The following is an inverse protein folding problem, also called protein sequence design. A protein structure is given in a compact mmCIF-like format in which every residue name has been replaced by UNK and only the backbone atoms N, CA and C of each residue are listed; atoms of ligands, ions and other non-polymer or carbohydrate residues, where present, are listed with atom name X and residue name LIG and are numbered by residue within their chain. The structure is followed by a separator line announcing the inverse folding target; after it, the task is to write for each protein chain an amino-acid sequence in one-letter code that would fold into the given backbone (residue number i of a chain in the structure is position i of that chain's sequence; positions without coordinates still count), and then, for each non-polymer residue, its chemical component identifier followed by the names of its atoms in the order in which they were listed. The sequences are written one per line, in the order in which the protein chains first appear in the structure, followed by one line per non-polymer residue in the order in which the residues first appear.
data_IF_395083248048
#
_entry.id   IF_395083248048
#
_cell.length_a   1.000
_cell.length_b   1.000
_cell.length_c   1.000
_cell.angle_alpha   90.00
_cell.angle_beta   90.00
_cell.angle_gamma   90.00
#
_symmetry.space_group_name_H-M   'P 1'
#
loop_
_entity.id
_entity.type
_entity.pdbx_description
1 polymer ?
#
# COMPACT_ATOMS: atom_id res chain seq x y z
N UNK A 1 4.55 4.61 -4.31
CA UNK A 1 4.17 4.62 -2.80
C UNK A 1 5.76 4.81 -1.57
N UNK A 2 6.80 3.50 -1.66
CA UNK A 2 7.90 3.59 -1.17
C UNK A 2 8.52 5.24 -1.60
N UNK A 3 8.94 5.53 -2.58
CA UNK A 3 9.53 6.58 -3.01
C UNK A 3 9.07 7.93 -2.23
N UNK A 4 7.41 7.84 -2.67
CA UNK A 4 6.80 9.50 -2.05
C UNK A 4 7.15 9.19 -0.17
N UNK A 5 6.90 8.00 0.28
CA UNK A 5 6.74 8.19 1.54
C UNK A 5 8.42 8.43 1.95
N UNK A 6 9.43 7.89 1.56
CA UNK A 6 10.82 8.34 2.02
C UNK A 6 10.85 9.83 1.36
N UNK A 7 10.59 10.30 0.86
CA UNK A 7 10.82 12.13 0.59
C UNK A 7 9.79 12.74 1.49
N UNK A 8 8.27 12.42 1.99
CA UNK A 8 7.80 12.79 2.92
C UNK A 8 8.31 12.49 4.36
N UNK A 9 8.60 11.56 4.24
CA UNK A 9 9.38 10.99 5.78
C UNK A 9 10.46 12.12 6.13
N UNK A 10 11.67 12.03 5.36
CA UNK A 10 12.87 12.65 5.23
C UNK A 10 12.76 14.57 4.63
N UNK A 11 11.46 15.14 4.41
CA UNK A 11 11.21 16.35 4.67
C UNK A 11 11.26 16.99 5.89
N UNK A 12 11.84 17.67 5.73
CA UNK A 12 12.52 18.74 7.21
C UNK A 12 11.76 19.43 8.22
N UNK A 13 10.11 20.15 6.72
CA UNK A 13 9.24 20.64 8.02
C UNK A 13 7.63 19.40 8.34
N UNK A 14 7.00 19.82 8.74
CA UNK A 14 5.68 19.31 9.28
C UNK A 14 5.21 19.36 8.32
N UNK A 15 4.19 17.79 8.09
CA UNK A 15 3.42 17.69 6.43
C UNK A 15 2.26 17.20 6.91
N UNK A 16 1.14 17.41 6.42
CA UNK A 16 -0.65 17.19 7.04
C UNK A 16 -0.99 16.23 5.65
N UNK A 17 -1.51 15.57 5.58
CA UNK A 17 -2.44 15.09 4.13
C UNK A 17 -3.84 15.04 4.40
N UNK A 18 -4.17 16.31 3.62
CA UNK A 18 -5.92 16.37 3.37
C UNK A 18 -5.95 15.02 2.07
N UNK A 19 -7.19 14.27 2.35
CA UNK A 19 -7.40 12.91 1.80
C UNK A 19 -8.56 12.58 1.48
N UNK A 20 -9.41 12.46 0.30
CA UNK A 20 -10.74 12.41 -0.65
C UNK A 20 -10.22 10.71 -0.62
N UNK A 21 -9.07 10.29 -1.20
CA UNK A 21 -8.76 8.91 -1.87
C UNK A 21 -7.26 8.69 -1.39
N UNK A 22 -7.13 7.41 -0.75
CA UNK A 22 -5.63 6.83 -0.28
C UNK A 22 -5.58 5.25 -0.39
N UNK A 23 -5.95 4.81 -0.77
CA UNK A 23 -5.61 2.66 -0.57
C UNK A 23 -4.05 3.01 -1.03
N UNK A 24 -3.63 1.98 -0.74
CA UNK A 24 -2.16 0.75 -1.06
C UNK A 24 -1.17 1.90 -0.89
N UNK A 25 -0.54 1.86 -2.25
CA UNK A 25 0.57 2.59 -2.35
C UNK A 25 0.64 4.09 -2.19
N UNK A 26 -0.60 5.00 -2.19
CA UNK A 26 -1.16 6.53 -1.95
C UNK A 26 -1.50 6.26 -0.33
N UNK A 27 -1.66 5.72 0.40
CA UNK A 27 -1.41 5.15 1.67
C UNK A 27 -0.56 5.21 2.45
N UNK A 28 0.33 4.63 1.53
CA UNK A 28 1.78 3.90 2.31
C UNK A 28 2.92 5.38 2.05
N UNK A 29 2.56 6.34 1.10
CA UNK A 29 3.18 7.24 0.53
C UNK A 29 2.92 8.48 1.76
N UNK A 30 1.88 8.20 2.61
CA UNK A 30 1.19 9.24 3.89
C UNK A 30 1.19 9.00 5.17
N UNK A 31 1.62 7.49 4.80
CA UNK A 31 1.86 6.80 6.65
C UNK A 31 2.50 7.54 7.78
N UNK A 32 3.49 8.31 7.34
CA UNK A 32 4.53 9.15 8.01
C UNK A 32 4.38 10.40 8.28
N UNK A 33 2.99 10.95 8.20
CA UNK A 33 2.96 12.27 7.85
C UNK A 33 2.58 12.89 9.22
N UNK A 34 2.46 14.00 10.13
CA UNK A 34 2.08 14.37 11.59
C UNK A 34 0.88 14.26 11.64
N UNK A 35 0.17 14.49 10.54
CA UNK A 35 -1.75 14.23 10.53
C UNK A 35 -2.27 14.12 9.27
N UNK A 36 -3.60 12.88 9.11
CA UNK A 36 -3.81 12.91 8.25
C UNK A 36 -5.50 12.95 8.26
N UNK A 37 -6.20 14.26 7.38
CA UNK A 37 -7.41 14.83 7.63
C UNK A 37 -8.28 14.20 6.14
N UNK A 38 -9.07 13.32 6.50
CA UNK A 38 -10.10 12.78 5.36
C UNK A 38 -10.39 14.48 5.31
N UNK A 39 -10.91 14.23 3.55
CA UNK A 39 -11.60 15.40 3.39
C UNK A 39 -13.09 15.84 3.64
N UNK A 40 -13.74 14.45 4.18
CA UNK A 40 -14.86 13.97 4.33
C UNK A 40 -15.90 12.72 4.54
N UNK A 41 -17.04 12.92 5.00
CA UNK A 41 -17.32 11.50 5.42
C UNK A 41 -16.82 10.10 4.58
N UNK A 42 -17.24 10.26 3.19
CA UNK A 42 -17.26 9.34 1.88
C UNK A 42 -15.61 9.25 1.66
N UNK A 43 -14.71 9.84 2.38
CA UNK A 43 -13.38 10.03 2.04
C UNK A 43 -13.15 8.20 2.12
N UNK A 44 -12.08 8.07 1.95
CA UNK A 44 -11.92 6.04 1.77
C UNK A 44 -10.21 5.95 2.15
N UNK A 45 -9.91 5.28 2.62
CA UNK A 45 -8.47 5.20 3.16
C UNK A 45 -8.22 3.24 3.54
N UNK A 46 -7.04 3.03 3.19
CA UNK A 46 -6.41 1.45 3.62
C UNK A 46 -6.23 1.01 2.40
N UNK A 47 -6.32 0.01 2.22
CA UNK A 47 -6.12 -1.31 0.70
C UNK A 47 -4.83 -1.39 1.23
N UNK A 48 -4.36 -1.57 2.80
CA UNK A 48 -2.76 -2.43 2.89
C UNK A 48 -2.80 -3.12 2.67
N UNK A 49 -2.19 -3.58 1.71
CA UNK A 49 -1.80 -4.85 0.93
C UNK A 49 -1.53 -5.17 -0.46
N UNK A 50 -1.05 -6.35 -0.79
CA UNK A 50 -0.56 -6.36 -2.50
C UNK A 50 -1.51 -7.71 -2.91
N UNK A 51 -1.58 -7.14 -4.22
CA UNK A 51 -2.21 -8.52 -5.32
C UNK A 51 -0.82 -8.55 -6.63
N UNK A 52 -1.41 -9.25 -7.27
CA UNK A 52 -0.97 -9.37 -8.71
C UNK A 52 -2.21 -9.65 -9.62
N UNK A 53 -2.33 -9.78 -10.69
CA UNK A 53 -3.39 -9.92 -11.72
C UNK A 53 -2.60 -10.77 -12.96
N UNK A 54 -2.45 -12.01 -13.10
CA UNK A 54 -2.31 -12.60 -14.38
C UNK A 54 -3.36 -12.10 -15.50
N UNK A 55 -3.22 -12.31 -16.67
CA UNK A 55 -3.86 -12.31 -17.89
C UNK A 55 -3.84 -13.99 -18.20
N UNK A 56 -4.50 -14.67 -18.03
CA UNK A 56 -4.68 -15.71 -18.42
C UNK A 56 -4.51 -16.12 -19.90
N UNK A 57 -5.25 -15.22 -20.93
CA UNK A 57 -5.27 -15.31 -22.25
C UNK A 57 -3.94 -15.40 -22.57
N UNK A 58 -3.18 -13.87 -22.44
CA UNK A 58 -1.81 -13.75 -22.76
C UNK A 58 -0.75 -14.77 -22.04
N UNK A 59 -1.20 -15.32 -20.95
CA UNK A 59 -0.20 -16.92 -20.65
C UNK A 59 -0.47 -17.65 -21.37
N UNK A 60 -1.65 -17.77 -22.18
CA UNK A 60 -1.50 -19.10 -23.01
C UNK A 60 -0.94 -18.30 -24.24
N UNK A 61 -1.12 -17.50 -24.84
CA UNK A 61 -0.82 -17.21 -26.14
C UNK A 61 0.64 -16.87 -25.73
N UNK A 62 1.30 -16.32 -25.08
CA UNK A 62 3.05 -16.42 -24.84
C UNK A 62 3.16 -17.71 -24.87
N UNK A 63 3.18 -18.99 -24.07
CA UNK A 63 3.67 -19.95 -24.21
C UNK A 63 3.42 -20.46 -25.08
N UNK A 64 2.46 -20.13 -26.66
CA UNK A 64 2.13 -21.02 -27.45
C UNK A 64 3.70 -19.96 -28.77
N UNK A 65 4.03 -19.06 -27.97
CA UNK A 65 4.58 -18.38 -29.17
C UNK A 65 6.15 -17.82 -29.02
N UNK A 66 6.25 -18.44 -27.68
CA UNK A 66 7.80 -17.85 -27.18
C UNK A 66 8.27 -18.82 -26.25
N UNK A 67 9.55 -19.52 -26.76
CA UNK A 67 10.39 -20.67 -25.71
C UNK A 67 11.25 -19.69 -24.83
N UNK A 68 11.81 -19.71 -23.35
CA UNK A 68 12.14 -19.21 -22.86
C UNK A 68 13.36 -20.06 -22.49
N UNK A 69 14.69 -19.42 -22.81
CA UNK A 69 16.30 -20.18 -22.31
C UNK A 69 16.16 -19.33 -21.48
N UNK A 70 16.98 -19.83 -20.21
CA UNK A 70 17.77 -19.87 -19.13
C UNK A 70 19.22 -20.20 -18.93
N UNK A 71 20.08 -19.19 -18.70
CA UNK A 71 21.43 -19.72 -18.15
C UNK A 71 20.93 -20.38 -17.03
N UNK A 72 22.34 -21.32 -16.84
CA UNK A 72 22.49 -22.47 -15.70
C UNK A 72 22.93 -21.40 -14.34
N UNK A 73 23.60 -20.46 -14.50
CA UNK A 73 23.74 -19.86 -13.63
C UNK A 73 22.40 -19.17 -12.77
N UNK A 74 20.91 -18.86 -13.73
CA UNK A 74 20.13 -18.00 -13.49
C UNK A 74 18.95 -18.81 -13.17
N UNK A 75 18.88 -19.61 -12.50
CA UNK A 75 17.56 -20.67 -12.08
C UNK A 75 16.64 -20.23 -11.88
N UNK A 76 16.44 -18.84 -10.60
CA UNK A 76 15.77 -18.31 -10.09
C UNK A 76 14.87 -17.33 -10.62
N UNK A 77 15.64 -16.92 -12.13
CA UNK A 77 14.93 -15.89 -12.56
C UNK A 77 13.39 -16.09 -13.45
N UNK A 78 12.91 -15.55 -13.03
CA UNK A 78 11.12 -15.75 -13.11
C UNK A 78 10.84 -17.03 -12.42
N UNK A 79 11.61 -17.43 -11.36
CA UNK A 79 10.89 -18.85 -10.73
C UNK A 79 9.34 -18.52 -10.39
N UNK A 80 8.98 -17.53 -9.86
CA UNK A 80 7.57 -17.51 -9.18
C UNK A 80 6.56 -17.48 -10.61
N UNK A 81 6.57 -16.45 -11.24
CA UNK A 81 5.67 -16.62 -13.37
C UNK A 81 6.00 -18.26 -13.63
N UNK A 82 7.03 -18.45 -14.04
CA UNK A 82 7.31 -19.81 -14.51
C UNK A 82 7.09 -20.80 -13.61
N UNK A 83 6.98 -21.42 -12.52
CA UNK A 83 5.84 -22.16 -11.69
C UNK A 83 4.53 -22.19 -11.77
N UNK A 84 4.43 -20.99 -11.97
CA UNK A 84 2.41 -21.03 -12.47
C UNK A 84 2.23 -21.12 -13.69
N UNK A 85 2.79 -20.34 -14.57
CA UNK A 85 2.77 -20.75 -15.57
C UNK A 85 3.00 -22.83 -16.12
N UNK A 86 3.88 -23.26 -15.33
CA UNK A 86 3.73 -24.51 -15.76
C UNK A 86 3.31 -25.33 -15.18
N UNK A 87 2.73 -24.80 -14.25
CA UNK A 87 2.37 -25.91 -12.90
C UNK A 87 1.25 -25.48 -12.55
N UNK A 88 1.03 -24.19 -12.68
CA UNK A 88 -0.14 -23.80 -11.99
C UNK A 88 -0.20 -23.27 -10.39
N UNK A 89 1.28 -23.51 -10.26
CA UNK A 89 1.71 -23.21 -8.51
C UNK A 89 2.16 -21.81 -8.64
N UNK A 90 1.29 -20.99 -7.52
CA UNK A 90 1.49 -19.76 -6.85
C UNK A 90 2.55 -19.40 -5.80
N UNK A 91 2.77 -20.39 -5.09
CA UNK A 91 3.65 -20.28 -3.96
C UNK A 91 4.94 -19.34 -3.75
N UNK A 92 5.84 -19.25 -4.98
CA UNK A 92 6.57 -18.42 -4.81
C UNK A 92 5.86 -16.93 -4.92
N UNK A 93 5.03 -16.72 -5.90
CA UNK A 93 4.20 -15.28 -5.92
C UNK A 93 3.70 -14.85 -4.56
N UNK A 94 2.79 -15.73 -4.11
CA UNK A 94 2.65 -15.03 -2.62
C UNK A 94 3.67 -15.07 -1.54
N UNK A 95 4.78 -15.83 -1.48
CA UNK A 95 5.69 -15.28 -0.89
C UNK A 95 6.31 -13.78 -1.19
N UNK A 96 6.64 -13.63 -2.27
CA UNK A 96 7.03 -12.19 -2.81
C UNK A 96 5.70 -11.43 -1.96
N UNK A 97 4.57 -12.06 -2.48
CA UNK A 97 3.65 -10.75 -2.27
C UNK A 97 3.61 -10.62 -0.79
N UNK A 98 3.98 -11.93 0.08
CA UNK A 98 3.70 -11.86 1.59
C UNK A 98 4.35 -10.64 2.39
N UNK A 99 5.87 -10.88 1.46
CA UNK A 99 7.08 -9.91 1.99
C UNK A 99 6.46 -8.34 2.15
N UNK A 100 6.11 -8.08 0.67
CA UNK A 100 5.70 -7.02 0.41
C UNK A 100 4.63 -6.03 1.26
N UNK A 101 3.68 -7.20 1.35
CA UNK A 101 2.32 -7.11 2.73
C UNK A 101 2.88 -6.42 4.60
N UNK A 102 4.33 -7.70 4.62
CA UNK A 102 4.80 -7.35 5.79
C UNK A 102 5.43 -6.16 5.86
N UNK A 103 6.62 -6.03 5.03
CA UNK A 103 7.28 -4.25 4.80
C UNK A 103 6.37 -2.98 4.76
N UNK A 104 4.59 -3.24 4.13
CA UNK A 104 3.84 -1.78 4.11
C UNK A 104 3.40 -2.07 5.35
N UNK A 105 3.23 -2.86 5.75
CA UNK A 105 2.41 -3.16 7.50
C UNK A 105 2.86 -2.61 8.37
N UNK A 106 4.36 -3.28 8.48
CA UNK A 106 5.41 -2.86 9.49
C UNK A 106 5.63 -0.42 9.08
N UNK A 107 5.93 -0.60 8.32
CA UNK A 107 5.81 1.00 7.99
C UNK A 107 4.44 2.23 8.46
N UNK A 108 3.53 1.23 8.24
CA UNK A 108 2.21 1.78 8.79
C UNK A 108 1.67 1.89 10.40
N UNK A 109 2.22 0.56 10.95
CA UNK A 109 2.23 0.52 12.37
C UNK A 109 3.19 1.25 13.09
N UNK A 110 4.34 1.60 12.38
CA UNK A 110 5.67 1.90 13.22
C UNK A 110 5.09 4.05 12.91
N UNK A 111 4.00 4.44 12.61
CA UNK A 111 3.68 5.98 12.35
C UNK A 111 2.18 5.83 12.24
N UNK A 112 1.53 4.67 12.49
CA UNK A 112 -0.36 5.02 12.76
C UNK A 112 -0.16 4.19 14.12
N UNK A 113 -0.95 4.40 15.13
CA UNK A 113 -1.73 3.48 16.12
C UNK A 113 -2.88 3.10 15.48
N UNK A 114 -2.80 2.05 14.96
CA UNK A 114 -3.61 1.06 14.37
C UNK A 114 -4.25 0.20 15.14
N UNK A 115 -5.88 0.02 15.08
CA UNK A 115 -6.34 -0.94 16.26
C UNK A 115 -7.14 -1.80 15.03
N UNK A 116 -7.53 -2.52 16.07
CA UNK A 116 -8.39 -4.10 15.17
C UNK A 116 -7.19 -4.52 14.02
N UNK A 117 -6.02 -4.89 14.53
CA UNK A 117 -4.76 -4.86 13.21
C UNK A 117 -5.04 -5.93 12.12
N UNK A 118 -6.06 -7.20 12.78
CA UNK A 118 -5.65 -8.24 12.14
C UNK A 118 -7.29 -7.94 11.22
N UNK A 119 -8.09 -6.85 11.21
CA UNK A 119 -9.26 -6.83 10.27
C UNK A 119 -8.48 -5.68 9.66
N UNK A 120 -7.67 -4.64 10.27
CA UNK A 120 -7.36 -3.33 9.41
C UNK A 120 -6.73 -3.39 8.40
N UNK A 121 -5.57 -4.61 8.64
CA UNK A 121 -4.39 -4.49 8.02
C UNK A 121 -4.47 -5.87 6.60
N UNK A 122 -5.45 -6.25 6.21
CA UNK A 122 -5.95 -7.42 5.36
C UNK A 122 -6.51 -6.84 3.90
N UNK A 123 -6.14 -5.61 3.75
CA UNK A 123 -6.12 -4.95 2.37
C UNK A 123 -7.73 -4.60 2.33
N UNK A 124 -8.45 -4.04 3.08
CA UNK A 124 -9.74 -3.92 3.33
C UNK A 124 -9.37 -2.02 2.91
N UNK A 125 -10.52 -1.48 2.51
CA UNK A 125 -10.61 -0.12 2.13
C UNK A 125 -11.54 0.33 3.36
N UNK A 126 -11.60 1.49 3.88
CA UNK A 126 -12.27 2.17 5.12
C UNK A 126 -13.13 3.37 4.54
N UNK A 127 -14.12 3.55 5.22
CA UNK A 127 -15.02 4.98 4.80
C UNK A 127 -13.78 5.62 6.00
N UNK A 128 -14.45 7.13 6.07
CA UNK A 128 -13.37 7.87 7.40
C UNK A 128 -13.56 7.74 8.51
N UNK A 129 -15.28 7.81 8.68
CA UNK A 129 -15.38 7.11 10.38
C UNK A 129 -14.90 5.92 10.53
N UNK A 130 -14.69 4.76 10.10
CA UNK A 130 -14.32 3.40 10.19
C UNK A 130 -13.16 3.19 10.33
N UNK A 131 -12.28 4.21 9.24
CA UNK A 131 -10.52 4.74 9.14
C UNK A 131 -9.83 5.21 10.54
N UNK A 132 -10.72 6.27 10.41
CA UNK A 132 -10.69 6.56 11.78
C UNK A 132 -10.67 5.71 13.22
N UNK A 133 -11.82 5.46 13.40
CA UNK A 133 -11.50 3.97 14.35
C UNK A 133 -10.68 3.06 14.51
N UNK A 134 -10.14 2.94 13.43
CA UNK A 134 -8.57 2.13 13.31
C UNK A 134 -7.79 2.58 12.94
N UNK A 135 -7.36 3.61 13.89
CA UNK A 135 -6.29 4.38 13.37
C UNK A 135 -5.74 5.05 12.26
N UNK A 136 -5.77 5.19 11.38
CA UNK A 136 -5.51 5.22 10.03
C UNK A 136 -5.96 6.70 9.30
N UNK A 137 -6.99 7.64 10.07
CA UNK A 137 -7.09 8.95 10.00
C UNK A 137 -7.20 9.47 11.15
N UNK A 138 -6.66 10.83 11.03
CA UNK A 138 -6.80 11.26 12.52
C UNK A 138 -8.23 12.46 12.67
N UNK A 139 -8.29 13.17 11.80
CA UNK A 139 -9.51 14.12 11.62
C UNK A 139 -9.88 14.07 10.00
N UNK A 140 -11.41 13.78 10.18
CA UNK A 140 -12.44 14.01 9.41
C UNK A 140 -12.91 16.14 9.30
N UNK A 141 -12.73 16.70 8.03
CA UNK A 141 -12.66 17.65 7.57
C UNK A 141 -12.58 18.26 6.50
N UNK A 142 -12.45 19.81 6.76
CA UNK A 142 -12.05 20.40 5.22
C UNK A 142 -10.77 20.72 4.84
N UNK A 143 -10.37 21.25 3.63
CA UNK A 143 -9.27 22.16 3.87
C UNK A 143 -8.62 23.06 4.67
N UNK A 144 -9.64 23.91 5.15
CA UNK A 144 -9.09 25.00 6.18
C UNK A 144 -9.09 23.91 7.35
N UNK A 145 -9.96 23.15 7.52
CA UNK A 145 -8.86 22.54 9.21
C UNK A 145 -7.63 22.03 9.12
N UNK A 146 -6.92 21.43 7.62
CA UNK A 146 -6.14 20.56 7.65
C UNK A 146 -5.15 21.62 7.79
N UNK A 147 -5.42 23.05 7.01
CA UNK A 147 -4.13 24.08 6.88
C UNK A 147 -4.39 24.77 8.41
N UNK A 148 -5.46 24.65 9.46
CA UNK A 148 -5.20 25.30 10.72
C UNK A 148 -4.61 24.49 11.15
N UNK A 149 -4.68 23.23 11.10
CA UNK A 149 -3.57 21.81 12.00
C UNK A 149 -1.97 22.08 11.25
N UNK A 150 -2.02 22.17 10.12
CA UNK A 150 -0.66 22.20 9.84
C UNK A 150 -0.11 23.69 10.37
N UNK A 151 -0.90 24.88 10.26
CA UNK A 151 -0.01 26.05 11.34
C UNK A 151 -0.22 25.84 12.46
N UNK A 152 -0.30 24.98 13.31
CA UNK A 152 0.00 24.66 14.85
C UNK A 152 1.14 24.55 14.68
N UNK A 153 1.76 23.79 13.59
CA UNK A 153 3.25 23.00 13.86
C UNK A 153 4.55 23.64 13.80
N UNK A 154 4.14 24.92 13.14
CA UNK A 154 5.03 26.67 13.06
C UNK A 154 5.35 27.39 13.86
N UNK A 155 4.61 26.85 15.54
CA UNK A 155 4.90 27.65 16.38
C UNK A 155 5.93 27.66 17.19
#
# INVERSE_FOLDING_TARGET
GQIMYNAVKDFKKPVVALVHNAGSAAFLAIAGVKEIVASGELSRLGSIGALVSLDRKFIQTYKDRFDEIYSDLSSDKNAGIRSYIETGDSSLIKQSLNETVLAFQSIVTAHRDVKKKEETLRGGMFQAKDAKSRGLVDIIGTEDLAIKRLKTYFK
#
